data_IF_730767612175
#
_entry.id   IF_730767612175
#
_cell.length_a   1.000
_cell.length_b   1.000
_cell.length_c   1.000
_cell.angle_alpha   90.00
_cell.angle_beta   90.00
_cell.angle_gamma   90.00
#
_symmetry.space_group_name_H-M   'P 1'
#
loop_
_entity.id
_entity.type
_entity.pdbx_description
1 polymer ?
#
# COMPACT_ATOMS: atom_id res chain seq x y z
N UNK A 1 8.54 33.41 3.40
CA UNK A 1 9.91 33.56 2.59
C UNK A 1 11.09 34.05 3.08
N UNK A 2 11.06 34.71 4.24
CA UNK A 2 12.32 34.52 4.70
C UNK A 2 12.86 33.56 5.10
N UNK A 3 11.93 32.57 5.61
CA UNK A 3 11.97 30.90 6.20
C UNK A 3 12.01 29.29 5.48
N UNK A 4 11.52 30.18 4.49
CA UNK A 4 11.89 29.55 3.19
C UNK A 4 13.07 29.87 2.45
N UNK A 5 14.14 30.88 2.36
CA UNK A 5 14.89 30.78 1.63
C UNK A 5 16.23 30.92 2.73
N UNK A 6 16.02 30.81 3.65
CA UNK A 6 17.12 29.91 4.71
C UNK A 6 17.00 28.28 4.66
N UNK A 7 15.99 27.36 4.90
CA UNK A 7 15.61 26.26 4.29
C UNK A 7 16.53 25.81 2.70
N UNK A 8 16.33 26.69 2.02
CA UNK A 8 16.58 26.21 0.70
C UNK A 8 18.72 26.90 0.97
N UNK A 9 19.09 27.32 1.75
CA UNK A 9 20.24 27.45 2.44
C UNK A 9 21.22 26.52 2.84
N UNK A 10 20.31 25.77 3.38
CA UNK A 10 20.96 24.74 4.41
C UNK A 10 21.59 23.47 3.57
N UNK A 11 22.53 23.07 3.79
CA UNK A 11 22.86 21.12 3.32
C UNK A 11 22.05 20.56 3.48
N UNK A 12 21.87 18.98 2.51
CA UNK A 12 20.67 18.48 2.92
C UNK A 12 21.79 17.52 3.94
N UNK A 13 22.75 17.86 4.31
CA UNK A 13 23.18 16.79 5.83
C UNK A 13 22.72 17.68 7.21
N UNK A 14 22.39 19.15 6.85
CA UNK A 14 22.02 19.61 7.85
C UNK A 14 20.25 20.25 8.09
N UNK A 15 19.73 19.41 7.40
CA UNK A 15 18.10 19.37 7.25
C UNK A 15 18.36 17.93 8.00
N UNK A 16 18.81 17.62 7.66
CA UNK A 16 19.05 15.50 8.11
C UNK A 16 19.05 15.51 9.35
N UNK A 17 20.25 16.05 10.04
CA UNK A 17 20.71 16.14 11.43
C UNK A 17 19.46 17.21 12.29
N UNK A 18 18.90 18.18 11.58
CA UNK A 18 17.89 18.69 12.24
C UNK A 18 16.56 18.00 12.15
N UNK A 19 16.32 17.25 11.15
CA UNK A 19 14.94 16.16 11.32
C UNK A 19 15.29 14.91 11.95
N UNK A 20 16.59 14.12 12.39
CA UNK A 20 16.99 13.13 13.25
C UNK A 20 16.99 13.56 14.69
N UNK A 21 17.37 15.04 14.89
CA UNK A 21 17.14 15.42 16.06
C UNK A 21 15.66 15.70 16.46
N UNK A 22 15.39 16.00 15.83
CA UNK A 22 13.70 16.53 16.37
C UNK A 22 13.05 15.00 16.74
N UNK A 23 13.48 13.55 15.52
CA UNK A 23 12.92 12.48 16.18
C UNK A 23 13.45 11.99 17.72
N UNK A 24 15.14 12.05 17.76
CA UNK A 24 15.50 12.04 19.11
C UNK A 24 15.16 12.19 20.45
N UNK A 25 14.45 13.74 20.38
CA UNK A 25 13.50 14.80 21.42
C UNK A 25 12.26 13.46 21.88
N UNK A 26 11.80 12.49 20.78
CA UNK A 26 10.42 11.55 21.26
C UNK A 26 11.09 10.15 21.51
N UNK A 27 12.46 9.85 21.80
CA UNK A 27 12.58 8.41 22.37
C UNK A 27 13.34 8.33 23.44
N UNK A 28 12.91 9.61 24.09
CA UNK A 28 12.99 9.64 25.86
C UNK A 28 14.34 9.51 26.44
N UNK A 29 15.36 9.50 25.76
CA UNK A 29 17.09 9.32 26.53
C UNK A 29 17.27 9.86 25.09
N UNK A 30 18.63 10.96 26.10
CA UNK A 30 19.71 11.08 25.12
C UNK A 30 21.05 10.22 24.58
N UNK A 31 21.05 9.08 25.20
CA UNK A 31 21.82 8.37 24.35
C UNK A 31 21.30 7.30 23.49
N UNK A 32 19.85 7.23 23.27
CA UNK A 32 19.43 7.10 21.74
C UNK A 32 20.14 7.68 20.58
N UNK A 33 19.69 9.36 20.41
CA UNK A 33 20.26 10.04 19.55
C UNK A 33 21.33 9.61 18.42
N UNK A 34 22.60 9.10 19.31
CA UNK A 34 23.54 8.90 18.09
C UNK A 34 23.17 7.64 17.60
N UNK A 35 22.46 6.34 17.86
CA UNK A 35 22.12 4.99 17.50
C UNK A 35 21.37 5.64 16.44
N UNK A 36 19.73 6.02 16.81
CA UNK A 36 18.74 6.74 16.00
C UNK A 36 19.91 7.22 14.62
N UNK A 37 20.45 8.00 14.81
CA UNK A 37 21.16 9.03 13.54
C UNK A 37 21.60 8.35 12.72
N UNK A 38 23.11 6.84 13.18
CA UNK A 38 23.63 6.10 12.66
C UNK A 38 22.71 4.70 11.81
N UNK A 39 21.31 4.45 12.40
CA UNK A 39 20.46 3.37 12.22
C UNK A 39 19.83 4.41 10.77
N UNK A 40 19.47 5.68 10.57
CA UNK A 40 18.86 6.33 9.97
C UNK A 40 19.68 6.68 8.51
N UNK A 41 20.73 6.77 9.13
CA UNK A 41 22.05 6.78 7.45
C UNK A 41 22.46 5.73 7.09
N UNK A 42 22.47 4.45 8.07
CA UNK A 42 22.60 3.19 7.48
C UNK A 42 20.99 2.95 6.43
N UNK A 43 20.09 3.19 6.80
CA UNK A 43 18.88 2.91 5.99
C UNK A 43 18.74 3.93 4.81
N UNK A 44 19.67 5.04 4.52
CA UNK A 44 19.52 6.24 3.62
C UNK A 44 21.56 5.20 2.78
N UNK A 45 21.87 5.40 3.06
CA UNK A 45 22.81 5.01 2.82
C UNK A 45 23.04 3.77 1.47
N UNK A 46 23.67 3.72 0.19
CA UNK A 46 23.41 2.87 -0.42
C UNK A 46 24.04 1.58 -0.27
N UNK A 47 23.17 0.11 -0.62
CA UNK A 47 23.53 -1.20 0.09
C UNK A 47 22.11 -2.34 -0.30
N UNK A 48 23.08 -2.95 -0.31
CA UNK A 48 21.97 -4.66 -1.25
C UNK A 48 21.03 -5.51 0.19
N UNK A 49 21.63 -4.66 0.92
CA UNK A 49 21.37 -5.33 2.35
C UNK A 49 21.13 -4.08 3.74
N UNK A 50 20.11 -4.15 4.22
CA UNK A 50 20.04 -2.93 5.37
C UNK A 50 19.59 -3.67 6.51
N UNK A 51 20.41 -5.05 6.79
CA UNK A 51 20.18 -5.38 7.83
C UNK A 51 21.27 -4.85 8.96
N UNK A 52 21.04 -4.95 10.32
CA UNK A 52 22.15 -4.38 11.34
C UNK A 52 23.01 -4.56 10.91
N UNK A 53 23.83 -5.18 10.79
CA UNK A 53 25.04 -5.53 10.52
C UNK A 53 25.38 -5.00 9.46
N UNK A 54 25.52 -5.00 8.63
CA UNK A 54 25.49 -4.44 7.26
C UNK A 54 26.00 -2.79 7.19
N UNK A 55 24.95 -2.39 8.25
CA UNK A 55 24.18 -1.13 8.25
C UNK A 55 25.76 -0.62 9.36
N UNK A 56 25.95 -1.49 10.19
CA UNK A 56 26.82 -0.94 11.20
C UNK A 56 28.58 -1.03 10.47
N UNK A 57 28.62 -1.54 9.40
CA UNK A 57 29.77 -1.71 8.43
C UNK A 57 30.16 -0.38 7.50
N UNK A 58 28.51 0.32 7.10
CA UNK A 58 28.57 1.69 6.04
C UNK A 58 29.22 2.44 7.43
N UNK A 59 28.11 2.52 8.50
CA UNK A 59 28.54 3.73 9.36
C UNK A 59 29.28 3.55 10.39
N UNK A 60 30.20 2.93 10.47
CA UNK A 60 31.74 2.98 11.62
C UNK A 60 32.13 1.60 10.83
N UNK A 61 33.25 1.40 9.86
CA UNK A 61 33.75 0.83 9.48
C UNK A 61 34.85 0.32 10.52
N UNK A 62 35.19 1.30 10.92
CA UNK A 62 36.63 0.86 12.55
C UNK A 62 35.83 0.30 13.37
N UNK A 63 35.01 0.50 13.75
CA UNK A 63 34.36 -0.18 14.98
C UNK A 63 32.58 -0.85 15.03
N UNK A 64 32.65 -1.73 13.91
CA UNK A 64 31.59 -2.65 13.34
C UNK A 64 31.03 -3.42 14.46
N UNK A 65 31.35 -4.31 15.32
CA UNK A 65 30.79 -5.21 16.34
C UNK A 65 29.95 -4.33 17.48
N UNK A 66 31.03 -3.52 17.49
CA UNK A 66 30.22 -1.99 18.59
C UNK A 66 28.94 -1.65 18.21
N UNK A 67 28.99 -0.94 17.36
CA UNK A 67 27.81 -0.18 16.48
C UNK A 67 26.70 -1.20 16.09
N UNK A 68 27.35 -2.38 15.08
CA UNK A 68 26.09 -3.59 15.38
C UNK A 68 25.52 -3.79 17.06
N UNK A 69 26.27 -3.91 17.98
CA UNK A 69 25.43 -3.67 19.05
C UNK A 69 24.67 -2.89 19.76
N UNK A 70 25.25 -1.76 19.57
CA UNK A 70 24.29 -0.24 19.40
C UNK A 70 23.18 0.12 18.98
N UNK A 71 23.17 -0.39 17.57
CA UNK A 71 21.66 -0.40 16.79
C UNK A 71 20.62 -1.84 16.58
N UNK A 72 21.34 -2.85 17.11
CA UNK A 72 20.78 -3.86 17.55
C UNK A 72 20.00 -3.80 18.94
N UNK A 73 20.22 -3.37 19.57
CA UNK A 73 19.93 -2.35 21.39
C UNK A 73 18.75 -1.40 21.02
N UNK A 74 19.12 -0.52 20.30
CA UNK A 74 18.15 0.41 20.00
C UNK A 74 16.87 -0.21 19.05
N UNK A 75 17.11 -1.17 17.98
CA UNK A 75 16.27 -1.17 17.54
C UNK A 75 15.11 -2.45 18.00
N UNK A 76 15.87 -3.13 18.90
CA UNK A 76 15.16 -4.37 19.34
C UNK A 76 14.99 -4.71 20.75
N UNK A 77 15.93 -3.85 21.88
CA UNK A 77 15.78 -3.85 23.11
C UNK A 77 15.32 -2.29 23.90
N UNK A 78 15.45 -1.00 23.32
CA UNK A 78 15.26 -0.24 24.24
C UNK A 78 13.58 0.48 24.20
N UNK A 79 13.15 0.77 25.20
CA UNK A 79 11.66 1.08 25.29
C UNK A 79 11.78 2.45 24.86
N UNK A 80 11.38 2.70 23.64
CA UNK A 80 10.86 3.71 22.65
C UNK A 80 9.51 3.51 21.91
N UNK A 81 8.68 4.32 21.68
CA UNK A 81 6.89 4.19 21.23
C UNK A 81 7.83 4.46 19.77
N UNK A 82 7.55 3.43 19.05
CA UNK A 82 7.04 3.32 17.76
C UNK A 82 6.25 4.73 16.83
N UNK A 83 4.97 4.20 17.91
CA UNK A 83 3.91 5.45 17.34
C UNK A 83 4.26 6.99 17.79
N UNK A 84 5.14 7.44 18.68
CA UNK A 84 5.39 8.34 19.12
C UNK A 84 6.58 8.99 17.95
N UNK A 85 7.50 7.74 17.50
CA UNK A 85 8.10 8.38 16.24
C UNK A 85 6.61 8.64 15.12
N UNK A 86 6.38 7.90 14.78
CA UNK A 86 5.14 7.97 13.62
C UNK A 86 4.44 9.29 13.92
N UNK A 87 3.90 9.92 15.06
CA UNK A 87 3.48 10.83 15.05
C UNK A 87 4.56 12.06 14.51
N UNK A 88 5.80 12.27 14.94
CA UNK A 88 6.67 13.01 15.26
C UNK A 88 7.21 13.23 13.51
N UNK A 89 6.98 12.16 13.02
CA UNK A 89 7.84 11.77 11.57
C UNK A 89 6.23 12.48 10.76
N UNK A 90 5.31 11.82 10.83
CA UNK A 90 3.92 12.92 10.63
C UNK A 90 3.96 14.47 10.09
N UNK A 91 4.03 14.88 11.58
CA UNK A 91 4.66 16.32 11.54
C UNK A 91 5.41 17.34 11.38
N UNK A 92 6.69 16.57 10.94
CA UNK A 92 7.58 16.95 9.85
C UNK A 92 7.60 16.99 8.63
N UNK A 93 7.09 15.78 7.98
CA UNK A 93 6.63 15.76 6.79
C UNK A 93 5.70 16.09 5.82
N UNK A 94 4.03 16.08 6.77
CA UNK A 94 3.24 16.50 6.47
C UNK A 94 3.05 18.01 5.55
N UNK A 95 3.54 19.27 6.52
CA UNK A 95 3.68 20.43 5.98
C UNK A 95 4.63 20.95 4.60
N UNK A 96 5.24 19.29 4.04
CA UNK A 96 6.29 19.13 3.02
C UNK A 96 4.96 18.83 1.71
N UNK A 97 4.42 18.25 1.81
CA UNK A 97 3.44 17.58 1.33
C UNK A 97 2.13 17.98 0.77
N UNK A 98 1.41 18.69 1.60
CA UNK A 98 0.78 19.85 1.85
C UNK A 98 0.77 20.87 0.85
N UNK A 99 2.09 21.19 0.85
CA UNK A 99 2.64 22.57 0.00
C UNK A 99 2.93 21.88 -1.40
N UNK A 100 2.76 21.03 -1.45
CA UNK A 100 2.35 20.62 -3.09
C UNK A 100 1.09 19.90 -3.35
N UNK A 101 0.18 20.15 -2.40
CA UNK A 101 -1.46 19.67 -2.76
C UNK A 101 -2.16 19.41 -1.50
N UNK A 102 -3.25 19.91 -1.15
CA UNK A 102 -3.51 19.21 -0.39
C UNK A 102 -3.93 17.88 -0.08
N UNK A 103 -4.01 17.45 0.86
CA UNK A 103 -4.55 15.66 1.02
C UNK A 103 -5.61 15.51 0.20
N UNK A 104 -5.62 13.97 -0.34
CA UNK A 104 -6.70 13.78 -1.06
C UNK A 104 -7.48 12.13 -0.89
N UNK A 105 -6.90 11.64 -0.27
CA UNK A 105 -6.72 10.46 -0.02
C UNK A 105 -5.91 9.90 1.09
N UNK A 106 -6.80 9.01 1.95
CA UNK A 106 -6.57 8.34 3.01
C UNK A 106 -6.38 6.55 2.47
N UNK A 107 -5.21 6.25 2.15
CA UNK A 107 -4.66 4.80 1.82
C UNK A 107 -4.65 3.63 2.44
N UNK A 108 -5.52 2.68 2.75
CA UNK A 108 -5.59 1.69 3.77
C UNK A 108 -4.80 0.27 2.60
N UNK A 109 -3.83 -0.19 3.35
CA UNK A 109 -3.25 -1.41 2.24
C UNK A 109 -2.51 -2.77 3.48
N UNK A 110 -2.60 -3.84 2.99
CA UNK A 110 -1.56 -4.83 3.61
C UNK A 110 -0.64 -5.01 2.82
N UNK A 111 1.10 -5.16 4.14
CA UNK A 111 1.98 -5.85 2.67
C UNK A 111 3.05 -6.86 4.02
N UNK A 112 3.01 -7.56 3.07
CA UNK A 112 3.61 -9.16 3.32
C UNK A 112 5.33 -9.31 3.33
N UNK A 113 5.82 -9.71 4.28
CA UNK A 113 6.87 -10.22 4.16
C UNK A 113 7.45 -11.49 4.46
N UNK A 114 7.94 -12.10 3.51
CA UNK A 114 7.92 -13.79 3.37
C UNK A 114 9.07 -14.06 4.50
N UNK A 115 9.44 -14.93 4.93
CA UNK A 115 9.97 -15.94 5.93
C UNK A 115 10.26 -17.25 5.73
N UNK A 116 11.64 -17.70 6.23
CA UNK A 116 11.77 -19.03 5.89
C UNK A 116 10.77 -19.95 7.11
N UNK A 117 11.27 -19.35 8.32
CA UNK A 117 11.16 -19.87 9.89
C UNK A 117 10.02 -19.41 10.54
N UNK A 118 9.79 -20.03 11.58
CA UNK A 118 8.25 -20.05 12.22
C UNK A 118 8.63 -19.40 13.57
N UNK A 119 9.39 -18.74 13.82
CA UNK A 119 9.34 -17.94 14.92
C UNK A 119 9.63 -16.51 14.68
N UNK A 120 9.22 -15.79 13.57
CA UNK A 120 9.00 -14.69 13.59
C UNK A 120 7.57 -14.07 14.32
N UNK A 121 7.12 -12.71 15.01
CA UNK A 121 6.29 -12.92 15.52
C UNK A 121 5.29 -12.19 14.74
N UNK A 122 4.06 -13.12 14.49
CA UNK A 122 2.95 -12.88 13.43
C UNK A 122 2.98 -13.74 12.69
N UNK A 123 4.34 -14.32 12.20
CA UNK A 123 4.58 -15.55 11.34
C UNK A 123 3.38 -16.45 10.92
N UNK A 124 2.61 -16.60 9.82
CA UNK A 124 1.79 -17.60 9.54
C UNK A 124 1.98 -18.05 8.06
N UNK A 125 1.21 -19.17 7.88
CA UNK A 125 1.07 -19.72 6.17
C UNK A 125 -0.36 -19.17 5.98
N UNK A 126 -0.14 -17.97 4.95
CA UNK A 126 -0.84 -16.95 4.72
C UNK A 126 -0.89 -16.41 3.43
N UNK A 127 -1.77 -15.75 2.56
CA UNK A 127 -1.63 -15.09 1.88
C UNK A 127 -1.10 -13.81 1.69
N UNK A 128 -0.06 -14.01 0.80
CA UNK A 128 1.12 -13.55 0.39
C UNK A 128 1.49 -12.10 -0.48
N UNK A 129 0.64 -11.16 -0.66
CA UNK A 129 0.50 -10.33 -2.01
C UNK A 129 1.72 -10.23 -2.78
N UNK A 130 2.89 -10.13 -1.98
CA UNK A 130 4.26 -9.90 -2.43
C UNK A 130 4.48 -11.48 -3.66
N UNK A 131 4.52 -12.78 -3.04
CA UNK A 131 4.26 -13.58 -3.38
C UNK A 131 3.18 -14.18 -4.76
N UNK A 132 2.33 -13.56 -4.48
CA UNK A 132 1.11 -13.86 -5.65
C UNK A 132 0.22 -15.45 -4.72
N UNK A 133 0.84 -15.85 -4.00
CA UNK A 133 0.28 -17.00 -3.51
C UNK A 133 0.19 -16.94 -1.90
N UNK A 134 -0.48 -17.90 -1.40
CA UNK A 134 -0.38 -18.49 0.39
C UNK A 134 1.35 -19.30 0.58
N UNK A 135 1.92 -18.41 1.00
CA UNK A 135 2.86 -18.67 1.98
C UNK A 135 3.60 -18.29 3.09
N UNK A 136 4.65 -18.70 3.98
CA UNK A 136 4.90 -18.27 5.37
C UNK A 136 5.38 -17.01 5.38
N UNK A 137 4.74 -16.45 5.77
CA UNK A 137 5.00 -14.77 5.81
C UNK A 137 4.75 -13.91 6.87
N UNK A 138 5.06 -12.56 7.38
CA UNK A 138 4.50 -11.84 8.02
C UNK A 138 4.02 -10.66 7.49
N UNK A 139 2.69 -10.54 7.89
CA UNK A 139 1.62 -9.11 7.12
C UNK A 139 1.61 -7.88 8.15
N UNK A 140 1.39 -6.73 7.68
CA UNK A 140 1.45 -5.55 8.57
C UNK A 140 0.33 -5.02 7.29
N UNK A 141 -0.74 -4.11 8.59
CA UNK A 141 -1.22 -3.53 7.65
C UNK A 141 -1.25 -1.72 7.91
N UNK A 142 -1.04 -0.70 7.39
CA UNK A 142 -0.84 0.60 6.48
C UNK A 142 -2.16 1.18 6.74
N UNK A 143 -1.88 2.56 7.40
CA UNK A 143 -2.58 3.73 7.01
C UNK A 143 -1.45 4.65 6.62
N UNK A 144 -1.65 5.32 4.92
CA UNK A 144 -0.92 6.30 4.60
C UNK A 144 -1.85 7.49 4.39
N UNK A 145 -1.48 8.43 3.84
CA UNK A 145 -2.16 9.69 3.79
C UNK A 145 -1.47 9.67 2.24
N UNK A 146 -2.03 11.05 1.30
CA UNK A 146 -1.79 10.67 -0.23
C UNK A 146 -2.21 12.33 -0.67
N UNK A 147 -1.52 12.57 -1.81
CA UNK A 147 -1.84 13.67 -2.54
C UNK A 147 -1.54 12.66 -3.99
N UNK A 148 -1.43 13.96 -5.34
CA UNK A 148 -1.37 13.43 -6.49
C UNK A 148 0.76 13.48 -6.60
N UNK A 149 1.29 14.23 -5.46
CA UNK A 149 2.57 14.74 -5.10
C UNK A 149 3.98 13.53 -4.62
N UNK A 150 2.96 13.22 -3.17
CA UNK A 150 3.58 12.03 -2.58
C UNK A 150 2.66 11.36 -1.68
N UNK A 151 2.97 10.12 -0.97
CA UNK A 151 2.07 9.61 0.37
C UNK A 151 3.56 9.63 1.11
N UNK A 152 2.51 9.23 2.19
CA UNK A 152 3.11 8.81 3.57
C UNK A 152 2.19 7.62 4.83
N UNK A 153 3.32 6.96 4.65
CA UNK A 153 2.70 6.03 6.32
C UNK A 153 2.51 6.58 7.31
N UNK A 154 1.53 6.97 7.76
CA UNK A 154 1.27 7.43 9.17
C UNK A 154 1.18 6.50 10.24
N UNK A 155 0.49 5.16 10.11
CA UNK A 155 0.19 4.10 11.19
C UNK A 155 0.78 2.81 10.02
N UNK A 156 0.95 2.07 11.47
CA UNK A 156 1.58 0.43 10.89
C UNK A 156 1.81 -0.50 11.59
N UNK A 157 0.85 -1.36 11.86
CA UNK A 157 0.80 -2.66 12.71
C UNK A 157 0.66 -3.24 11.80
N UNK A 158 1.65 -5.13 13.03
CA UNK A 158 1.47 -6.08 12.65
C UNK A 158 0.13 -6.77 12.62
N UNK A 159 -0.34 -7.62 11.46
CA UNK A 159 -1.34 -8.51 12.01
C UNK A 159 -0.85 -9.66 13.09
N UNK A 160 -1.61 -10.17 13.95
CA UNK A 160 -1.25 -10.96 14.85
C UNK A 160 -2.19 -12.08 14.79
N UNK A 161 -2.29 -13.14 13.81
CA UNK A 161 -3.15 -14.24 13.41
C UNK A 161 -3.53 -15.11 14.73
N UNK A 162 -4.53 -15.50 14.72
CA UNK A 162 -5.30 -16.02 15.74
C UNK A 162 -4.88 -17.15 16.09
N UNK A 163 -4.39 -17.71 15.82
CA UNK A 163 -3.49 -19.38 16.79
C UNK A 163 -1.90 -18.26 17.29
N UNK A 164 -1.33 -17.28 17.13
CA UNK A 164 -0.21 -16.69 17.65
C UNK A 164 -0.80 -15.93 18.97
N UNK A 165 -2.42 -15.06 18.56
CA UNK A 165 -2.84 -14.37 20.08
C UNK A 165 -3.21 -15.35 21.02
N UNK A 166 -3.65 -16.38 20.79
CA UNK A 166 -3.75 -17.71 21.26
C UNK A 166 -2.92 -18.22 22.04
N UNK A 167 -1.29 -18.13 21.55
CA UNK A 167 -0.80 -18.55 22.27
C UNK A 167 0.50 -17.82 23.30
N UNK A 168 -0.08 -18.43 24.66
CA UNK A 168 0.85 -17.29 25.86
C UNK A 168 2.45 -17.58 25.12
N UNK A 169 2.94 -18.51 25.37
CA UNK A 169 4.20 -18.60 25.49
C UNK A 169 4.53 -18.72 23.99
N UNK A 170 4.20 -18.66 23.09
CA UNK A 170 5.01 -17.97 21.70
C UNK A 170 4.84 -16.19 21.89
N UNK A 171 4.04 -15.50 22.40
CA UNK A 171 3.56 -14.04 22.94
C UNK A 171 4.96 -13.81 24.09
N UNK A 172 4.89 -14.28 24.94
CA UNK A 172 5.77 -14.05 26.03
C UNK A 172 7.26 -14.31 25.56
N UNK A 173 7.52 -15.26 24.51
CA UNK A 173 8.58 -15.14 23.70
C UNK A 173 8.94 -14.35 22.92
N UNK A 174 7.61 -13.57 21.66
CA UNK A 174 8.52 -12.69 21.17
C UNK A 174 7.62 -11.11 21.74
N UNK A 175 7.93 -11.28 22.83
CA UNK A 175 7.47 -9.50 24.03
C UNK A 175 5.84 -8.99 23.04
N UNK A 176 5.07 -9.85 22.67
CA UNK A 176 3.81 -9.27 22.46
C UNK A 176 3.44 -8.71 23.44
N UNK A 177 2.82 -6.92 23.39
CA UNK A 177 2.06 -6.72 24.67
C UNK A 177 0.87 -7.59 24.86
N UNK A 178 0.67 -6.90 26.48
CA UNK A 178 -0.25 -7.84 26.76
C UNK A 178 -2.00 -7.30 26.58
N UNK A 179 -2.23 -5.90 25.88
CA UNK A 179 -3.02 -5.41 25.53
C UNK A 179 -3.37 -6.28 24.19
N UNK A 180 -2.34 -6.41 23.05
CA UNK A 180 -2.36 -7.10 22.52
C UNK A 180 -3.41 -7.93 21.92
N UNK A 181 -4.41 -7.68 21.20
CA UNK A 181 -5.49 -8.84 21.05
C UNK A 181 -5.94 -9.34 19.49
N UNK A 182 -5.95 -10.13 19.17
CA UNK A 182 -6.70 -10.66 17.72
C UNK A 182 -7.46 -9.62 17.05
N UNK A 183 -7.08 -9.08 15.92
CA UNK A 183 -7.78 -8.71 15.35
C UNK A 183 -7.83 -8.96 13.65
N UNK A 184 -8.97 -8.72 12.77
CA UNK A 184 -9.04 -8.96 11.74
C UNK A 184 -8.57 -7.94 11.01
N UNK A 185 -7.12 -7.87 10.04
CA UNK A 185 -6.88 -7.09 8.92
C UNK A 185 -7.64 -5.79 8.87
N UNK A 186 -9.11 -5.79 8.02
CA UNK A 186 -10.15 -4.83 8.45
C UNK A 186 -10.15 -4.07 9.79
N UNK A 187 -10.49 -4.39 10.92
CA UNK A 187 -10.40 -4.24 11.95
C UNK A 187 -9.39 -3.59 12.90
N UNK A 188 -8.04 -3.86 12.35
CA UNK A 188 -7.08 -3.17 12.45
C UNK A 188 -6.81 -1.59 11.24
N UNK A 189 -7.25 -1.65 10.56
CA UNK A 189 -7.74 -0.39 9.43
C UNK A 189 -8.48 0.08 10.11
N UNK A 190 -9.75 -0.11 10.84
CA UNK A 190 -10.08 0.57 11.46
C UNK A 190 -9.92 1.71 12.66
N UNK A 191 -9.55 1.01 13.41
CA UNK A 191 -8.48 1.59 14.49
C UNK A 191 -7.39 2.61 14.39
N UNK A 192 -6.80 2.05 13.33
CA UNK A 192 -5.97 3.02 12.31
C UNK A 192 -6.23 4.75 12.05
N UNK A 193 -7.68 4.23 11.55
CA UNK A 193 -8.56 5.14 10.82
C UNK A 193 -8.68 6.44 12.19
N UNK A 194 -9.23 5.57 12.88
CA UNK A 194 -10.15 6.61 14.00
C UNK A 194 -8.85 7.10 14.90
N UNK A 195 -7.87 6.61 15.09
CA UNK A 195 -6.95 6.98 15.91
C UNK A 195 -6.40 8.19 14.67
N UNK A 196 -6.36 8.32 13.70
CA UNK A 196 -6.00 9.52 12.84
C UNK A 196 -6.56 10.42 13.01
N UNK A 197 -8.31 10.25 12.74
CA UNK A 197 -8.98 11.21 13.12
C UNK A 197 -9.03 11.47 14.26
N UNK A 198 -8.44 11.30 15.86
CA UNK A 198 -8.53 11.38 16.71
C UNK A 198 -7.49 12.32 16.96
N UNK A 199 -6.20 12.33 16.21
CA UNK A 199 -5.26 12.80 16.52
C UNK A 199 -4.66 14.16 15.36
N UNK A 200 -6.71 14.65 14.77
CA UNK A 200 -6.87 15.78 13.78
C UNK A 200 -5.94 15.35 12.55
N UNK A 201 -5.88 14.67 12.10
CA UNK A 201 -5.12 14.37 10.84
C UNK A 201 -6.33 14.86 9.57
N UNK A 202 -6.07 15.71 8.99
CA UNK A 202 -7.03 16.22 7.46
C UNK A 202 -7.67 15.04 7.10
N UNK A 203 -9.22 14.38 6.75
CA UNK A 203 -9.57 13.84 6.17
C UNK A 203 -9.15 13.61 4.68
N UNK A 204 -9.46 12.80 3.92
CA UNK A 204 -8.91 12.01 2.46
C UNK A 204 -10.32 11.04 2.10
N UNK A 205 -10.20 10.93 1.03
CA UNK A 205 -11.25 9.62 0.28
C UNK A 205 -10.62 8.13 1.18
N UNK A 206 -11.25 7.66 2.18
CA UNK A 206 -11.05 6.32 1.85
C UNK A 206 -10.61 5.37 0.70
N UNK A 207 -9.42 5.23 0.11
CA UNK A 207 -8.94 4.24 -0.68
C UNK A 207 -8.58 2.70 0.15
N UNK A 208 -9.03 1.45 -0.30
CA UNK A 208 -8.63 0.56 -0.26
C UNK A 208 -8.70 -0.32 -1.33
N UNK A 209 -7.83 -1.83 -1.07
CA UNK A 209 -8.06 -2.95 -2.57
C UNK A 209 -9.49 -3.92 -2.13
N UNK A 210 -9.75 -4.83 -2.63
CA UNK A 210 -10.93 -5.52 -2.75
C UNK A 210 -10.85 -6.51 -1.62
N UNK A 211 -9.78 -6.91 -0.54
CA UNK A 211 -9.54 -7.46 0.24
C UNK A 211 -10.37 -6.72 1.64
N UNK A 212 -9.88 -5.58 1.80
CA UNK A 212 -11.16 -4.84 2.54
C UNK A 212 -12.30 -4.57 1.93
N UNK A 213 -12.40 -3.85 0.80
CA UNK A 213 -13.66 -3.37 -0.07
C UNK A 213 -14.93 -4.53 0.12
N UNK A 214 -14.84 -5.88 0.11
CA UNK A 214 -15.55 -6.87 -0.13
C UNK A 214 -16.16 -6.85 1.60
N UNK A 215 -15.77 -6.69 2.80
CA UNK A 215 -16.16 -6.20 4.20
C UNK A 215 -17.09 -5.07 4.73
N UNK A 216 -18.17 -5.64 4.47
CA UNK A 216 -19.33 -4.63 4.48
C UNK A 216 -19.18 -3.82 5.96
N UNK A 217 -18.85 -4.27 7.09
CA UNK A 217 -18.59 -3.81 8.25
C UNK A 217 -17.57 -2.78 8.12
N UNK A 218 -16.49 -3.27 7.42
CA UNK A 218 -15.16 -2.20 7.08
C UNK A 218 -15.96 -1.11 6.87
N UNK A 219 -16.79 -1.23 5.37
CA UNK A 219 -17.25 -0.02 5.07
C UNK A 219 -18.63 1.05 5.75
N UNK A 220 -19.21 0.34 6.29
CA UNK A 220 -20.07 0.65 7.52
C UNK A 220 -19.22 1.39 8.46
N UNK A 221 -18.06 0.69 9.06
CA UNK A 221 -17.23 1.48 10.54
C UNK A 221 -16.56 3.13 9.39
N UNK A 222 -15.97 2.72 8.07
CA UNK A 222 -15.43 3.59 7.61
C UNK A 222 -16.26 5.13 7.28
N UNK A 223 -17.86 5.07 6.93
CA UNK A 223 -18.98 5.80 6.95
C UNK A 223 -19.24 6.22 8.28
N UNK A 224 -19.34 5.64 8.97
CA UNK A 224 -19.47 5.70 10.63
C UNK A 224 -18.39 6.98 11.14
N UNK A 225 -17.34 6.28 10.92
CA UNK A 225 -15.95 7.61 11.10
C UNK A 225 -16.51 9.30 10.02
N UNK A 226 -17.02 9.18 9.19
CA UNK A 226 -17.60 10.42 8.63
C UNK A 226 -16.61 10.40 7.32
N UNK A 227 -16.17 9.53 6.72
CA UNK A 227 -15.45 9.32 5.68
C UNK A 227 -16.10 9.38 4.63
N UNK A 228 -15.78 9.05 3.38
CA UNK A 228 -16.12 8.77 2.34
C UNK A 228 -15.16 7.98 1.53
N UNK A 229 -15.60 6.68 0.73
CA UNK A 229 -14.41 5.86 0.08
C UNK A 229 -14.56 5.38 -1.22
N UNK A 230 -13.61 4.92 -2.02
CA UNK A 230 -13.49 4.76 -3.10
C UNK A 230 -12.80 3.12 -2.65
N UNK A 231 -13.42 1.96 -3.18
CA UNK A 231 -12.98 0.75 -2.38
C UNK A 231 -13.03 -0.75 -3.61
N UNK A 232 -11.91 -1.41 -3.68
CA UNK A 232 -11.72 -2.06 -4.68
C UNK A 232 -12.75 -3.08 -4.13
N UNK A 233 -13.63 -3.73 -5.18
CA UNK A 233 -14.13 -4.94 -4.61
C UNK A 233 -14.36 -6.09 -5.42
N UNK A 234 -14.79 -7.51 -5.52
CA UNK A 234 -14.68 -8.75 -6.07
C UNK A 234 -15.67 -8.60 -7.71
N UNK A 235 -15.21 -9.61 -8.55
CA UNK A 235 -16.36 -9.27 -9.56
C UNK A 235 -17.85 -9.65 -8.84
N UNK A 236 -17.61 -10.91 -7.96
CA UNK A 236 -18.50 -11.75 -7.66
C UNK A 236 -19.64 -10.85 -6.69
N UNK A 237 -19.68 -9.47 -6.17
CA UNK A 237 -20.11 -8.92 -5.26
C UNK A 237 -21.36 -8.73 -5.55
N UNK A 238 -22.37 -9.51 -4.71
CA UNK A 238 -24.24 -9.00 -5.32
C UNK A 238 -24.18 -7.73 -5.10
N UNK A 239 -25.34 -6.63 -5.74
CA UNK A 239 -25.66 -5.43 -6.02
C UNK A 239 -27.02 -5.68 -7.01
N UNK A 240 -27.70 -4.79 -6.48
CA UNK A 240 -28.75 -4.28 -6.64
C UNK A 240 -28.96 -3.99 -8.28
N UNK A 241 -29.66 -3.96 -9.34
CA UNK A 241 -30.08 -3.47 -10.63
C UNK A 241 -30.54 -1.84 -10.18
N UNK A 242 -29.97 -0.57 -11.27
CA UNK A 242 -30.26 0.36 -10.79
C UNK A 242 -31.88 0.60 -11.11
N UNK A 243 -32.61 -0.02 -11.77
CA UNK A 243 -34.25 0.24 -11.59
C UNK A 243 -34.80 -1.44 -10.81
N UNK A 244 -34.11 -1.78 -9.65
CA UNK A 244 -34.75 -2.85 -9.00
C UNK A 244 -34.23 -2.24 -7.93
N UNK A 245 -35.22 -2.77 -6.89
CA UNK A 245 -35.09 -2.06 -5.58
C UNK A 245 -35.57 -3.93 -4.88
N UNK A 246 -35.11 -4.27 -3.70
CA UNK A 246 -35.63 -5.38 -2.81
C UNK A 246 -37.10 -4.92 -2.54
N UNK A 247 -37.79 -5.75 -2.21
CA UNK A 247 -39.23 -5.70 -1.46
C UNK A 247 -39.12 -5.26 -0.12
N UNK A 248 -40.29 -4.52 0.30
CA UNK A 248 -40.81 -4.18 1.97
C UNK A 248 -41.02 -5.50 2.26
N UNK A 249 -40.30 -5.18 3.80
CA UNK A 249 -40.76 -6.58 4.65
C UNK A 249 -42.57 -6.90 4.65
N UNK A 250 -43.16 -8.12 4.51
CA UNK A 250 -44.30 -8.77 4.51
C UNK A 250 -45.17 -7.87 5.22
N UNK A 251 -46.38 -7.44 4.90
CA UNK A 251 -47.67 -6.87 6.08
C UNK A 251 -47.44 -7.37 7.27
N UNK A 252 -47.83 -7.24 8.55
CA UNK A 252 -47.65 -7.98 9.58
C UNK A 252 -49.37 -8.79 9.51
N UNK A 253 -49.63 -9.72 10.05
CA UNK A 253 -50.92 -10.76 10.11
C UNK A 253 -51.56 -10.46 11.07
N UNK A 254 -50.92 -9.26 12.63
CA UNK A 254 -51.66 -9.44 13.22
C UNK A 254 -51.25 -10.38 14.27
N UNK A 255 -50.89 -11.56 14.08
CA UNK A 255 -50.00 -12.81 15.03
C UNK A 255 -48.43 -12.64 14.58
N UNK A 256 -47.92 -12.86 15.82
CA UNK A 256 -46.67 -13.03 15.88
C UNK A 256 -45.61 -11.78 16.26
N UNK A 257 -44.68 -11.74 16.22
CA UNK A 257 -43.14 -10.86 15.79
C UNK A 257 -43.83 -10.15 14.21
N UNK A 258 -43.83 -9.18 14.04
CA UNK A 258 -44.03 -8.09 12.69
C UNK A 258 -42.40 -8.28 12.07
N UNK A 259 -43.02 -8.97 10.60
CA UNK A 259 -41.47 -8.98 9.64
C UNK A 259 -41.19 -7.85 9.40
N UNK A 260 -40.00 -7.72 9.65
CA UNK A 260 -38.93 -6.29 9.76
C UNK A 260 -37.80 -6.44 8.63
N UNK A 261 -37.71 -8.00 7.82
CA UNK A 261 -36.62 -7.94 7.00
C UNK A 261 -37.10 -7.54 5.18
N UNK A 262 -36.90 -6.82 4.68
CA UNK A 262 -36.37 -6.75 3.59
C UNK A 262 -36.91 -8.18 2.55
N UNK A 263 -37.52 -8.44 1.32
CA UNK A 263 -37.47 -9.92 0.76
C UNK A 263 -36.99 -9.36 -0.70
N UNK A 264 -36.99 -10.77 -1.41
CA UNK A 264 -36.38 -11.10 -2.72
C UNK A 264 -37.33 -11.85 -3.32
N UNK A 265 -37.16 -12.28 -4.39
CA UNK A 265 -38.52 -12.74 -5.35
C UNK A 265 -37.52 -13.20 -6.74
N UNK A 266 -38.03 -13.68 -7.64
CA UNK A 266 -37.37 -13.88 -8.96
C UNK A 266 -36.80 -12.61 -9.92
N UNK A 267 -37.91 -11.88 -9.56
CA UNK A 267 -37.92 -10.76 -10.09
C UNK A 267 -37.15 -9.57 -9.76
N UNK A 268 -37.37 -9.25 -8.58
CA UNK A 268 -36.15 -8.80 -7.27
C UNK A 268 -35.94 -9.37 -6.99
N UNK A 269 -34.33 -9.92 -7.58
CA UNK A 269 -32.88 -10.85 -6.85
C UNK A 269 -31.82 -9.46 -7.10
N UNK A 270 -30.77 -9.75 -6.63
CA UNK A 270 -29.58 -9.17 -6.92
C UNK A 270 -28.49 -9.91 -7.85
N UNK A 271 -27.73 -9.48 -8.63
CA UNK A 271 -27.11 -9.81 -9.65
C UNK A 271 -25.33 -9.37 -9.56
N UNK A 272 -24.45 -10.41 -9.69
CA UNK A 272 -23.05 -9.80 -9.59
C UNK A 272 -23.06 -8.44 -10.43
N UNK A 273 -22.08 -8.12 -10.50
CA UNK A 273 -21.39 -6.57 -10.51
C UNK A 273 -20.67 -7.07 -11.69
N UNK A 274 -19.90 -8.24 -12.19
CA UNK A 274 -19.64 -8.80 -13.56
C UNK A 274 -21.02 -8.67 -14.05
N UNK A 275 -21.86 -9.03 -14.01
CA UNK A 275 -22.73 -9.55 -14.46
C UNK A 275 -23.44 -8.33 -15.13
N UNK A 276 -24.06 -7.48 -13.97
CA UNK A 276 -24.91 -5.96 -14.07
C UNK A 276 -23.42 -5.30 -15.42
N UNK A 277 -22.07 -5.44 -15.37
CA UNK A 277 -21.35 -4.60 -16.27
C UNK A 277 -21.26 -5.09 -17.36
N UNK A 278 -21.37 -6.56 -18.01
CA UNK A 278 -21.47 -7.21 -19.33
C UNK A 278 -23.01 -6.86 -19.95
N UNK A 279 -24.17 -6.44 -19.08
CA UNK A 279 -25.13 -5.89 -19.11
C UNK A 279 -25.60 -4.85 -20.00
N UNK A 280 -23.96 -3.77 -19.32
CA UNK A 280 -24.63 -2.23 -19.85
C UNK A 280 -24.21 -1.91 -21.27
N UNK A 281 -24.47 -1.13 -21.75
CA UNK A 281 -25.26 -0.49 -23.24
C UNK A 281 -23.72 0.04 -23.70
N UNK A 282 -23.81 -0.37 -24.88
CA UNK A 282 -22.10 0.68 -25.42
C UNK A 282 -21.65 2.34 -24.66
N UNK A 283 -22.63 2.49 -24.93
CA UNK A 283 -23.32 4.79 -24.21
C UNK A 283 -22.67 4.50 -22.87
N UNK A 284 -22.35 3.77 -21.97
CA UNK A 284 -22.26 3.68 -20.65
C UNK A 284 -20.86 3.75 -20.06
N UNK A 285 -19.89 3.74 -21.54
CA UNK A 285 -18.59 3.33 -21.03
C UNK A 285 -17.71 4.70 -21.68
N UNK A 286 -17.04 5.12 -21.16
CA UNK A 286 -16.09 6.53 -21.26
C UNK A 286 -14.27 5.54 -21.25
N UNK A 287 -13.90 6.37 -22.22
CA UNK A 287 -12.52 6.31 -22.24
C UNK A 287 -11.74 7.26 -21.41
N UNK A 288 -11.10 7.37 -20.60
CA UNK A 288 -10.96 7.93 -18.92
C UNK A 288 -9.23 7.56 -19.06
N UNK A 289 -8.57 8.74 -19.71
CA UNK A 289 -6.78 8.72 -18.65
C UNK A 289 -7.32 9.24 -17.62
N UNK A 290 -6.08 8.52 -16.97
CA UNK A 290 -5.75 8.83 -15.56
C UNK A 290 -4.23 8.71 -14.87
N UNK A 291 -3.14 8.55 -15.81
CA UNK A 291 -2.16 9.17 -15.47
C UNK A 291 -1.33 9.00 -16.89
N UNK A 292 0.09 9.80 -16.61
CA UNK A 292 0.82 10.16 -17.42
C UNK A 292 1.97 9.05 -17.61
N UNK A 293 1.84 7.79 -18.32
CA UNK A 293 3.12 7.17 -18.06
C UNK A 293 4.55 7.09 -18.91
N UNK A 294 5.64 6.37 -18.72
CA UNK A 294 6.75 6.92 -19.61
C UNK A 294 6.54 6.88 -21.02
N UNK A 295 5.86 6.42 -21.86
CA UNK A 295 5.90 6.24 -23.39
C UNK A 295 4.76 7.31 -23.27
N UNK A 296 3.38 6.97 -22.93
CA UNK A 296 1.63 7.13 -23.20
C UNK A 296 0.95 7.38 -21.94
N UNK A 297 0.49 8.35 -22.18
CA UNK A 297 -0.87 8.41 -21.29
C UNK A 297 -1.87 7.17 -20.87
N UNK A 298 -1.90 6.73 -19.63
CA UNK A 298 -2.69 5.31 -19.46
C UNK A 298 -3.90 5.96 -19.24
N UNK A 299 -4.53 4.71 -19.95
CA UNK A 299 -6.03 5.12 -19.99
C UNK A 299 -6.79 3.56 -20.41
N UNK A 300 -8.22 3.71 -19.88
CA UNK A 300 -8.93 2.77 -19.96
C UNK A 300 -10.54 2.98 -20.36
N UNK A 301 -11.17 1.92 -20.62
CA UNK A 301 -12.42 2.31 -20.67
C UNK A 301 -13.44 2.28 -19.15
N UNK A 302 -14.07 3.10 -19.04
CA UNK A 302 -14.77 3.03 -17.62
C UNK A 302 -15.75 3.16 -17.74
N UNK A 303 -16.97 2.88 -16.43
CA UNK A 303 -18.47 3.22 -16.28
C UNK A 303 -18.41 3.28 -15.06
N UNK A 304 -19.94 4.38 -14.57
CA UNK A 304 -19.80 4.36 -13.39
C UNK A 304 -21.82 4.56 -13.47
N UNK A 305 -22.33 3.48 -12.31
CA UNK A 305 -23.52 3.13 -12.24
C UNK A 305 -23.98 3.59 -10.74
N UNK A 306 -25.01 3.84 -10.31
CA UNK A 306 -25.46 4.04 -9.21
C UNK A 306 -26.20 2.84 -8.87
N UNK A 307 -25.97 2.05 -8.09
CA UNK A 307 -26.37 0.70 -7.27
C UNK A 307 -26.40 0.68 -5.64
N UNK A 308 -26.97 -0.62 -5.58
CA UNK A 308 -27.57 -0.31 -4.02
C UNK A 308 -26.56 -2.08 -3.76
N UNK A 309 -25.53 -2.01 -2.77
CA UNK A 309 -24.77 -3.35 -2.41
C UNK A 309 -25.86 -4.15 -2.30
N UNK A 310 -25.79 -5.20 -2.05
CA UNK A 310 -26.46 -6.74 -1.44
C UNK A 310 -26.29 -7.37 -0.56
N UNK A 311 -25.27 -6.89 0.15
CA UNK A 311 -24.12 -7.77 1.24
C UNK A 311 -25.38 -7.79 2.42
N UNK A 312 -25.26 -9.11 3.11
CA UNK A 312 -26.23 -9.26 3.99
C UNK A 312 -27.49 -8.36 4.38
N UNK A 313 -28.39 -7.79 3.15
CA UNK A 313 -29.55 -6.74 3.39
C UNK A 313 -30.36 -7.83 3.64
N UNK A 314 -30.91 -8.83 3.47
CA UNK A 314 -31.90 -9.94 4.41
C UNK A 314 -31.92 -10.05 5.83
N UNK A 315 -31.11 -9.34 5.95
CA UNK A 315 -30.57 -9.20 7.71
C UNK A 315 -31.34 -7.57 7.80
N UNK A 316 -31.36 -6.71 6.96
CA UNK A 316 -31.98 -5.16 7.48
C UNK A 316 -33.87 -5.30 6.93
N UNK A 317 -33.91 -3.85 7.47
CA UNK A 317 -35.69 -3.53 7.09
C UNK A 317 -35.58 -2.47 6.07
N UNK A 318 -34.33 -1.77 5.86
CA UNK A 318 -34.49 -1.02 4.95
C UNK A 318 -33.16 -1.27 4.10
N UNK A 319 -33.12 -1.05 2.07
CA UNK A 319 -31.83 -0.97 1.43
C UNK A 319 -30.56 -0.72 2.27
N UNK A 320 -29.79 -0.91 1.79
CA UNK A 320 -28.37 -0.11 1.74
C UNK A 320 -28.43 1.33 1.04
N UNK A 321 -27.68 2.30 1.19
CA UNK A 321 -27.54 3.39 0.30
C UNK A 321 -27.42 3.55 -0.92
N UNK A 322 -27.44 4.24 -1.98
CA UNK A 322 -27.22 4.36 -3.15
C UNK A 322 -25.75 4.79 -2.94
N UNK A 323 -24.66 4.27 -3.89
CA UNK A 323 -23.46 4.13 -4.05
C UNK A 323 -23.15 3.97 -5.48
N UNK A 324 -21.79 4.26 -5.79
CA UNK A 324 -21.44 4.38 -7.03
C UNK A 324 -20.69 3.04 -7.06
N UNK A 325 -20.99 2.37 -8.21
CA UNK A 325 -20.14 1.30 -8.73
C UNK A 325 -18.87 1.80 -10.17
N UNK A 326 -18.03 1.68 -10.08
CA UNK A 326 -16.78 2.12 -10.74
C UNK A 326 -16.56 1.10 -11.61
N UNK A 327 -16.31 1.10 -12.70
CA UNK A 327 -15.95 -0.40 -13.05
C UNK A 327 -15.01 -0.29 -14.54
N UNK A 328 -13.95 -0.98 -14.71
CA UNK A 328 -12.84 -0.79 -15.64
C UNK A 328 -13.02 -1.83 -16.41
N UNK A 329 -12.47 -1.79 -17.83
CA UNK A 329 -12.29 -2.77 -18.84
C UNK A 329 -11.42 -2.37 -19.78
N UNK A 330 -10.17 -2.23 -19.27
CA UNK A 330 -9.04 -1.74 -20.41
C UNK A 330 -9.17 -2.62 -21.93
N UNK A 331 -8.73 -2.18 -23.14
CA UNK A 331 -8.71 -2.31 -24.06
C UNK A 331 -8.09 -3.85 -24.19
N UNK A 332 -8.69 -5.10 -25.04
CA UNK A 332 -8.08 -6.12 -25.21
C UNK A 332 -8.54 -7.00 -24.46
N UNK A 333 -9.03 -6.73 -23.58
CA UNK A 333 -9.30 -7.60 -22.20
C UNK A 333 -11.27 -8.38 -22.85
N UNK A 334 -11.02 -9.79 -22.24
CA UNK A 334 -12.40 -9.84 -22.83
C UNK A 334 -14.09 -9.73 -22.14
N UNK A 335 -13.32 -9.20 -20.47
CA UNK A 335 -14.17 -8.59 -19.34
C UNK A 335 -13.40 -7.43 -18.88
N UNK A 336 -14.70 -6.82 -17.77
CA UNK A 336 -14.02 -5.95 -17.05
C UNK A 336 -13.02 -6.67 -15.78
N UNK A 337 -11.92 -5.77 -15.93
CA UNK A 337 -11.45 -6.54 -14.75
C UNK A 337 -11.01 -5.72 -13.05
N UNK A 338 -11.92 -4.48 -13.11
CA UNK A 338 -11.78 -4.27 -11.80
C UNK A 338 -13.16 -3.56 -11.25
N UNK A 339 -13.36 -3.45 -10.52
CA UNK A 339 -14.59 -2.53 -9.54
C UNK A 339 -14.40 -2.19 -8.40
N UNK A 340 -15.24 -1.05 -8.20
CA UNK A 340 -15.34 -0.42 -6.94
C UNK A 340 -16.21 0.19 -6.50
N UNK A 341 -16.40 0.04 -5.37
CA UNK A 341 -17.62 1.21 -4.65
C UNK A 341 -17.39 2.39 -4.31
N UNK A 342 -18.07 3.29 -4.54
CA UNK A 342 -17.72 4.71 -3.78
C UNK A 342 -19.08 5.67 -3.07
N UNK A 343 -18.86 5.81 -1.96
CA UNK A 343 -19.38 7.02 -1.34
C UNK A 343 -20.11 8.19 -1.44
N UNK A 344 -18.74 8.58 -2.82
CA UNK A 344 -18.67 10.20 -3.13
C UNK A 344 -20.11 10.60 -3.84
N UNK A 345 -20.45 11.95 -3.72
CA UNK A 345 -21.52 12.53 -3.56
C UNK A 345 -21.89 12.16 -5.20
N UNK A 346 -23.32 12.16 -5.41
CA UNK A 346 -23.86 11.92 -6.93
C UNK A 346 -23.55 12.72 -8.39
N UNK A 347 -23.28 13.51 -7.82
CA UNK A 347 -22.85 14.58 -8.89
C UNK A 347 -21.24 14.24 -8.97
N UNK A 348 -20.92 13.31 -8.94
CA UNK A 348 -19.35 13.31 -8.94
C UNK A 348 -18.67 12.82 -10.36
N UNK A 349 -17.82 13.78 -11.46
CA UNK A 349 -17.85 13.53 -12.66
C UNK A 349 -16.82 12.04 -12.76
N UNK A 350 -17.82 11.05 -13.37
CA UNK A 350 -16.59 9.75 -13.68
C UNK A 350 -15.10 10.47 -13.84
N UNK A 351 -14.65 11.38 -14.27
CA UNK A 351 -13.16 11.66 -14.24
C UNK A 351 -12.43 11.35 -12.98
N UNK A 352 -13.26 12.51 -11.78
CA UNK A 352 -13.26 12.68 -10.48
C UNK A 352 -13.29 11.27 -9.89
N UNK A 353 -14.14 10.43 -10.00
CA UNK A 353 -14.40 8.52 -9.68
C UNK A 353 -12.61 8.18 -9.95
N UNK A 354 -12.78 8.13 -11.17
CA UNK A 354 -11.45 7.02 -11.54
C UNK A 354 -9.92 8.30 -11.27
N UNK A 355 -9.95 9.36 -11.11
CA UNK A 355 -8.45 9.95 -10.63
C UNK A 355 -8.78 9.47 -9.02
N UNK A 356 -9.73 9.29 -8.30
CA UNK A 356 -9.48 8.83 -7.19
C UNK A 356 -9.58 7.09 -6.98
N UNK A 357 -9.95 6.64 -7.62
CA UNK A 357 -9.83 5.24 -7.68
C UNK A 357 -8.10 4.61 -8.32
N UNK A 358 -7.63 5.57 -9.18
CA UNK A 358 -6.20 5.24 -9.08
C UNK A 358 -5.67 5.71 -8.35
N UNK A 359 -5.49 6.86 -7.69
CA UNK A 359 -4.65 7.09 -6.76
C UNK A 359 -4.18 5.98 -6.20
N UNK A 360 -4.93 5.40 -5.58
CA UNK A 360 -4.46 3.76 -4.69
C UNK A 360 -2.73 3.29 -5.36
N UNK A 361 -2.42 3.74 -6.50
CA UNK A 361 -1.52 3.09 -6.94
C UNK A 361 0.03 3.87 -6.11
N UNK A 362 -0.44 4.81 -5.64
CA UNK A 362 1.05 5.28 -4.43
C UNK A 362 1.53 4.51 -3.46
N UNK A 363 0.51 3.72 -2.85
CA UNK A 363 0.91 2.49 -2.29
C UNK A 363 1.74 1.72 -2.56
N UNK A 364 1.75 1.30 -3.83
CA UNK A 364 2.41 0.38 -4.49
C UNK A 364 4.00 0.89 -4.36
N UNK A 365 3.97 2.09 -4.71
CA UNK A 365 5.38 2.68 -4.82
C UNK A 365 6.06 2.99 -3.15
N UNK A 366 5.31 2.95 -2.50
CA UNK A 366 5.65 3.42 -1.39
C UNK A 366 6.37 2.29 -0.21
N UNK A 367 5.48 1.23 -0.57
CA UNK A 367 6.06 -0.40 -0.50
C UNK A 367 7.33 -0.75 -1.03
N UNK A 368 7.24 -0.49 -2.71
CA UNK A 368 8.59 -0.09 -3.63
C UNK A 368 9.90 -0.31 -2.62
N UNK A 369 9.72 1.33 -2.39
CA UNK A 369 10.71 2.18 -2.00
C UNK A 369 10.87 1.49 -0.74
N UNK A 370 10.35 1.48 0.38
CA UNK A 370 10.40 0.77 1.59
C UNK A 370 10.97 0.05 1.43
N UNK A 371 10.72 -1.28 0.88
CA UNK A 371 11.46 -2.72 1.14
C UNK A 371 12.61 -2.57 0.47
N UNK A 372 12.81 -1.76 -0.98
CA UNK A 372 13.63 -1.97 -2.10
C UNK A 372 14.65 -1.30 -1.67
N UNK A 373 14.75 -0.01 -1.28
CA UNK A 373 16.13 1.36 -0.79
C UNK A 373 16.00 1.16 0.29
N UNK A 374 15.02 1.25 1.01
CA UNK A 374 15.17 1.72 2.36
C UNK A 374 15.32 0.57 3.60
N UNK A 375 14.55 -0.69 2.76
CA UNK A 375 15.50 -2.17 3.74
C UNK A 375 14.33 -2.73 4.46
N UNK A 376 12.70 -1.94 4.33
CA UNK A 376 11.99 -3.03 5.30
C UNK A 376 11.79 -3.93 5.29
N UNK A 377 11.83 -4.64 4.22
CA UNK A 377 11.87 -6.28 3.99
C UNK A 377 13.29 -7.10 5.07
N UNK A 378 14.20 -6.37 5.36
CA UNK A 378 15.38 -6.76 5.59
C UNK A 378 15.52 -6.93 7.28
N UNK A 379 14.17 -7.18 7.82
CA UNK A 379 14.41 -7.29 9.49
C UNK A 379 14.46 -8.32 9.48
N UNK A 380 15.41 -9.15 10.54
CA UNK A 380 15.76 -10.45 10.62
C UNK A 380 15.40 -10.85 11.94
N UNK A 381 14.69 -9.79 12.79
CA UNK A 381 14.43 -9.79 14.13
C UNK A 381 13.52 -10.21 14.43
N UNK A 382 12.73 -11.30 15.68
CA UNK A 382 11.77 -11.77 15.83
C UNK A 382 10.65 -11.37 17.03
N UNK A 383 11.12 -10.13 17.64
CA UNK A 383 10.46 -9.75 18.01
C UNK A 383 9.23 -8.97 18.19
N UNK A 384 8.00 -8.67 18.42
CA UNK A 384 7.00 -7.56 17.82
C UNK A 384 7.75 -6.32 18.47
N UNK A 385 8.51 -5.69 18.98
CA UNK A 385 8.75 -4.56 19.03
C UNK A 385 9.97 -3.86 18.01
N UNK A 386 10.74 -5.17 17.84
CA UNK A 386 11.55 -4.54 16.99
C UNK A 386 11.09 -4.82 15.44
N UNK A 387 10.43 -5.48 15.61
CA UNK A 387 9.41 -5.59 13.80
C UNK A 387 9.07 -3.66 13.71
N UNK A 388 8.24 -3.82 14.94
CA UNK A 388 7.70 -1.95 14.53
C UNK A 388 8.60 -0.94 14.55
N UNK A 389 9.82 -1.04 15.47
CA UNK A 389 10.67 -0.34 15.65
C UNK A 389 11.67 -0.02 14.18
N UNK A 390 12.05 -1.11 13.83
CA UNK A 390 12.87 -0.99 12.28
C UNK A 390 11.46 -0.36 11.43
N UNK A 391 10.32 -0.98 11.17
CA UNK A 391 9.09 -0.46 10.54
C UNK A 391 9.23 0.92 10.32
N UNK A 392 8.75 1.70 11.70
CA UNK A 392 9.05 3.18 12.30
C UNK A 392 10.22 4.33 11.90
N UNK A 393 11.17 3.10 12.04
CA UNK A 393 12.49 4.22 11.39
C UNK A 393 12.71 3.82 9.60
N UNK A 394 12.38 2.66 9.10
CA UNK A 394 12.00 2.76 8.00
C UNK A 394 11.32 4.43 7.14
N UNK A 395 10.05 4.12 7.81
CA UNK A 395 9.35 5.18 7.53
C UNK A 395 9.83 6.28 7.78
N UNK A 396 10.67 6.72 9.11
CA UNK A 396 11.57 7.98 9.39
C UNK A 396 12.78 8.58 8.27
N UNK A 397 13.15 7.25 7.65
CA UNK A 397 13.93 7.53 6.60
C UNK A 397 12.57 7.92 5.75
N UNK A 398 11.96 7.30 4.71
CA UNK A 398 11.71 7.64 3.65
C UNK A 398 10.62 8.88 3.70
N UNK A 399 10.22 9.31 5.61
CA UNK A 399 9.75 11.13 5.59
C UNK A 399 10.91 11.99 5.07
N UNK A 400 12.04 11.79 5.73
CA UNK A 400 12.97 12.62 5.26
C UNK A 400 13.19 12.90 3.63
N UNK A 401 13.28 11.96 3.20
CA UNK A 401 13.46 11.73 1.65
C UNK A 401 12.14 12.21 0.73
N UNK A 402 10.93 12.42 1.37
CA UNK A 402 9.35 13.08 0.97
C UNK A 402 9.68 14.40 1.32
N UNK A 403 10.10 15.21 1.90
CA UNK A 403 10.84 16.22 2.61
C UNK A 403 12.08 17.00 1.46
N UNK A 404 13.03 16.22 1.62
CA UNK A 404 14.18 16.62 0.45
C UNK A 404 13.30 16.51 -1.15
N UNK A 405 12.69 15.47 -1.52
CA UNK A 405 12.03 15.81 -2.76
C UNK A 405 11.36 17.35 -2.88
N UNK A 406 10.10 17.80 -1.95
CA UNK A 406 9.58 18.61 -2.02
C UNK A 406 10.20 19.94 -2.02
N UNK A 407 11.32 20.21 -1.16
CA UNK A 407 12.71 21.13 -1.50
C UNK A 407 13.43 21.37 -2.55
N UNK A 408 13.83 20.36 -3.36
CA UNK A 408 14.79 19.82 -4.55
C UNK A 408 13.84 19.35 -5.63
N UNK A 409 13.05 19.66 -6.32
CA UNK A 409 12.58 19.21 -7.50
C UNK A 409 13.25 18.91 -7.95
N UNK A 410 13.41 17.24 -8.55
CA UNK A 410 14.10 17.29 -9.81
C UNK A 410 14.26 18.54 -11.05
N UNK A 411 15.40 18.73 -11.11
CA UNK A 411 16.21 19.40 -12.12
C UNK A 411 15.93 19.45 -14.14
N UNK A 412 14.27 19.08 -13.96
CA UNK A 412 13.68 18.75 -15.34
C UNK A 412 12.46 19.30 -15.23
N UNK A 413 11.69 19.71 -13.93
CA UNK A 413 10.69 20.17 -13.95
C UNK A 413 10.44 21.54 -14.16
N UNK A 414 11.21 21.65 -15.47
CA UNK A 414 10.65 23.20 -15.47
C UNK A 414 9.10 23.31 -15.92
N UNK A 415 8.56 23.99 -15.26
CA UNK A 415 7.12 24.04 -14.95
C UNK A 415 6.59 24.77 -16.41
N UNK A 416 6.12 24.08 -17.12
CA UNK A 416 5.21 24.54 -18.40
C UNK A 416 4.68 25.58 -17.68
N UNK A 417 4.79 26.75 -17.99
CA UNK A 417 4.01 28.25 -18.09
C UNK A 417 3.17 27.86 -19.06
N UNK A 418 1.69 27.93 -18.90
CA UNK A 418 1.23 27.95 -20.00
C UNK A 418 1.41 29.37 -20.80
N UNK A 419 2.24 29.54 -21.69
CA UNK A 419 2.63 30.61 -22.85
C UNK A 419 1.03 30.65 -23.33
N UNK A 420 0.38 31.66 -23.34
CA UNK A 420 -0.28 31.62 -24.36
C UNK A 420 -0.23 32.25 -25.52
N UNK A 421 0.42 31.75 -26.38
CA UNK A 421 0.88 31.80 -27.34
C UNK A 421 -0.57 32.69 -28.14
N UNK A 422 -0.22 34.14 -28.28
CA UNK A 422 -1.14 34.83 -29.27
C UNK A 422 -1.25 34.07 -30.57
N UNK A 423 -2.27 33.88 -31.01
CA UNK A 423 -2.85 33.23 -32.83
C UNK A 423 -2.29 34.81 -33.26
N UNK A 424 -1.58 34.42 -34.18
CA UNK A 424 -1.16 35.49 -35.13
C UNK A 424 -1.86 34.99 -36.23
N UNK A 425 -2.84 35.41 -37.06
CA UNK A 425 -3.12 35.06 -38.45
C UNK A 425 -1.81 34.62 -39.65
N UNK A 426 -2.33 33.50 -40.15
CA UNK A 426 -1.43 32.87 -41.34
C UNK A 426 -1.86 33.54 -42.46
N UNK A 427 -1.11 34.22 -43.26
CA UNK A 427 -1.22 34.81 -44.72
C UNK A 427 -1.65 33.69 -45.44
N UNK A 428 -2.67 33.34 -46.30
CA UNK A 428 -3.08 33.18 -47.22
C UNK A 428 -2.14 32.96 -48.49
N UNK A 429 -1.53 32.12 -49.11
CA UNK A 429 -1.29 32.23 -50.53
C UNK A 429 0.26 31.57 -50.54
N UNK A 430 0.34 30.31 -51.80
CA UNK A 430 1.35 30.12 -52.62
C UNK A 430 1.03 28.69 -52.75
N UNK A 431 1.15 28.72 -54.27
CA UNK A 431 0.78 27.21 -54.69
C UNK A 431 1.74 26.32 -54.81
N UNK A 432 1.37 24.85 -54.66
CA UNK A 432 1.77 23.36 -54.73
C UNK A 432 2.75 23.79 -56.21
N UNK A 433 3.60 22.63 -56.35
CA UNK A 433 3.88 21.58 -57.27
C UNK A 433 4.71 20.17 -57.05
N UNK A 434 3.96 19.43 -57.61
CA UNK A 434 4.89 18.18 -57.97
C UNK A 434 4.94 16.99 -56.90
N UNK A 435 4.04 16.17 -56.96
CA UNK A 435 4.08 14.26 -57.47
C UNK A 435 5.23 13.89 -58.04
N UNK A 436 6.02 13.27 -56.92
CA UNK A 436 6.71 11.90 -58.13
C UNK A 436 6.08 10.58 -57.39
N UNK A 437 6.07 9.82 -58.00
CA UNK A 437 5.51 8.24 -57.42
C UNK A 437 7.16 7.36 -57.59
N UNK A 438 7.70 6.67 -57.09
CA UNK A 438 7.96 5.51 -57.00
C UNK A 438 7.84 4.07 -55.82
N UNK A 439 6.94 3.30 -56.08
CA UNK A 439 7.16 2.03 -56.50
C UNK A 439 7.16 0.78 -55.25
N UNK A 440 6.40 0.04 -55.54
CA UNK A 440 6.53 -1.05 -54.40
C UNK A 440 7.82 -2.27 -55.28
N UNK A 441 8.31 -2.64 -54.18
CA UNK A 441 8.79 -4.05 -54.11
C UNK A 441 8.60 -5.42 -53.30
N UNK A 442 8.21 -6.04 -53.46
CA UNK A 442 7.83 -7.00 -52.65
C UNK A 442 8.91 -8.30 -52.68
N UNK A 443 9.30 -8.28 -52.06
CA UNK A 443 9.68 -9.99 -51.93
C UNK A 443 9.48 -11.04 -50.07
N UNK A 444 8.92 -11.65 -50.61
CA UNK A 444 9.31 -12.83 -50.26
C UNK A 444 9.96 -13.45 -48.91
N UNK A 445 9.43 -14.57 -48.10
CA UNK A 445 9.74 -15.46 -47.15
C UNK A 445 11.25 -16.14 -47.60
N UNK A 446 12.10 -16.96 -46.82
CA UNK A 446 11.32 -18.24 -45.90
C UNK A 446 12.67 -18.29 -44.69
N UNK A 447 11.44 -18.99 -43.37
CA UNK A 447 11.91 -19.40 -42.31
C UNK A 447 13.05 -20.05 -42.51
N UNK A 448 13.86 -20.44 -41.50
CA UNK A 448 14.79 -21.43 -40.45
C UNK A 448 14.87 -20.83 -38.85
N UNK A 449 14.66 -22.01 -38.23
CA UNK A 449 14.72 -22.28 -36.61
C UNK A 449 16.65 -22.69 -36.88
N UNK A 450 16.84 -21.78 -35.73
CA UNK A 450 18.51 -22.83 -35.60
C UNK A 450 18.20 -22.08 -33.58
N UNK A 451 17.54 -23.21 -32.92
CA UNK A 451 18.13 -23.69 -31.51
C UNK A 451 19.61 -23.80 -31.18
N UNK A 452 20.07 -22.48 -30.34
CA UNK A 452 21.73 -22.98 -29.72
C UNK A 452 20.75 -23.21 -28.05
N UNK A 453 22.03 -24.78 -27.71
CA UNK A 453 21.50 -25.13 -26.46
C UNK A 453 22.73 -24.31 -25.32
N UNK A 454 21.61 -23.94 -24.35
CA UNK A 454 22.68 -24.10 -22.91
C UNK A 454 23.43 -24.62 -23.04
N UNK A 455 24.56 -24.11 -21.67
CA UNK A 455 25.51 -25.03 -21.17
C UNK A 455 24.86 -25.71 -19.79
N UNK A 456 25.81 -26.76 -19.86
CA UNK A 456 25.28 -27.52 -18.52
C UNK A 456 26.27 -27.04 -17.23
N UNK A 457 25.91 -26.58 -16.22
CA UNK A 457 26.79 -25.95 -14.81
C UNK A 457 27.53 -27.31 -14.74
N UNK A 458 29.25 -27.32 -14.52
CA UNK A 458 30.45 -28.29 -14.23
C UNK A 458 29.93 -28.72 -12.68
N UNK A 459 29.96 -29.99 -13.03
CA UNK A 459 30.02 -30.56 -11.54
C UNK A 459 31.55 -30.47 -10.29
N UNK A 460 31.63 -30.51 -9.60
CA UNK A 460 32.37 -29.93 -8.33
C UNK A 460 32.63 -31.27 -7.72
N UNK A 461 34.20 -31.47 -7.60
CA UNK A 461 34.31 -33.08 -7.14
C UNK A 461 34.14 -33.20 -5.56
N UNK A 462 33.26 -34.49 -5.69
CA UNK A 462 33.05 -34.79 -3.96
C UNK A 462 34.39 -35.53 -3.44
N UNK A 463 34.42 -34.72 -2.28
CA UNK A 463 35.78 -35.44 -0.84
C UNK A 463 34.90 -36.71 -0.12
N UNK A 464 35.77 -37.77 -0.02
CA UNK A 464 35.50 -38.46 0.29
C UNK A 464 35.60 -38.49 2.44
N UNK A 465 34.28 -39.29 2.94
CA UNK A 465 33.90 -39.11 4.31
C UNK A 465 34.92 -40.31 4.76
N UNK A 466 35.46 -39.96 5.87
CA UNK A 466 36.20 -40.88 6.73
C UNK A 466 35.15 -40.74 7.83
N UNK A 467 34.47 -41.94 7.63
CA UNK A 467 33.75 -42.62 9.20
C UNK A 467 35.06 -43.15 10.52
N UNK A 468 34.88 -42.52 11.85
CA UNK A 468 35.97 -43.31 12.46
C UNK A 468 34.65 -43.80 13.98
N UNK A 469 34.11 -44.67 13.87
CA UNK A 469 33.38 -45.28 15.22
C UNK A 469 34.48 -45.67 16.35
N UNK A 470 34.62 -44.61 17.42
CA UNK A 470 34.40 -45.35 18.98
C UNK A 470 33.18 -45.17 19.50
N UNK A 471 32.90 -46.47 20.43
CA UNK A 471 31.58 -46.61 21.37
C UNK A 471 32.63 -46.72 22.44
N UNK A 472 32.36 -46.42 23.75
CA UNK A 472 32.26 -46.48 25.22
C UNK A 472 30.91 -46.06 26.01
N UNK A 473 30.53 -47.23 26.69
CA UNK A 473 29.36 -47.24 27.55
C UNK A 473 30.03 -46.89 28.94
N UNK A 474 29.01 -46.38 29.39
CA UNK A 474 28.96 -46.36 31.13
C UNK A 474 28.98 -45.44 31.78
N UNK A 475 27.43 -45.73 32.41
CA UNK A 475 27.51 -45.69 33.95
C UNK A 475 26.24 -44.40 34.72
N UNK A 476 25.28 -45.27 35.37
CA UNK A 476 24.23 -44.69 36.08
C UNK A 476 24.89 -43.73 37.34
N UNK A 477 24.60 -42.93 37.56
CA UNK A 477 23.89 -42.68 39.17
C UNK A 477 23.37 -41.55 39.41
N UNK A 478 22.09 -41.95 40.50
CA UNK A 478 20.95 -40.82 40.60
C UNK A 478 21.65 -39.78 41.71
N UNK A 479 21.41 -38.67 41.85
CA UNK A 479 20.85 -37.96 42.38
C UNK A 479 20.10 -36.68 42.24
#
# INVERSE_FOLDING_TARGET
MVAKMEREAQSSEARFACYVDALAAVLGRKDRAGPLEDYCTGLLMPGERKSVEPMAAVVAPAHVSAKHQSLLHLVGRAAWSDEAVLVKVRELVLPAIEAQGKIKAWIVDDTGFAKKGVHSVGVARQYCGRLGKTDNCQIAVTLSIANHAASLPIAYRLYLPEDWAADEARRKKAHVPDDVVFKTKPGIALDQIKAALAAGVAPGVLLADAGYGVDGAFRSGVTASGLTYVVGVQSTLSVWRPDTEPLPPKPWSGQGRPPSRIRRDGEHAPISVKRLAMGLPEGAWRITPWREGSKETLSSRFAAVRIRPASRDWKRSTPHPLEWLLIEWPEGEREPTKYWLSTLSEDTPIEVLVDTAKLRWRIERDYEELKSELGLAHFEGRSWRGFHHHAALCIAAYGFLIRERAAIPPSGARRRETSRLSQRPRPQGAADPTRTTHRKLDRDHPTTAHSRPCPKPLALPVLPSHATTTALSGAIVTQ
#
